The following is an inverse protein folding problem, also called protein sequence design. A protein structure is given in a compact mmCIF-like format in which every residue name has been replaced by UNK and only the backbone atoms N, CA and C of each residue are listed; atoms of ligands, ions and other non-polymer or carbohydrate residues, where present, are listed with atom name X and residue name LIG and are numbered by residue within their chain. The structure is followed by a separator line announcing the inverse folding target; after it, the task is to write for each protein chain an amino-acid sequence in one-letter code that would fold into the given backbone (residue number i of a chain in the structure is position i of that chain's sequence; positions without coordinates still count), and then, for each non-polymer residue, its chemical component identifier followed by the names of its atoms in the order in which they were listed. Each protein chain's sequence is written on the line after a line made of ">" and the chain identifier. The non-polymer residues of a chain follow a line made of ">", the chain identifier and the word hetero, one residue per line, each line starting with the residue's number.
data_IF_997359768316
#
_entry.id   IF_997359768316
#
_cell.length_a   1.000
_cell.length_b   1.000
_cell.length_c   1.000
_cell.angle_alpha   90.00
_cell.angle_beta   90.00
_cell.angle_gamma   90.00
#
_symmetry.space_group_name_H-M   'P 1'
#
loop_
_entity.id
_entity.type
_entity.pdbx_description
1 polymer ?
#
# COMPACT_ATOMS: atom_id res chain seq x y z
N UNK A 1 -3.70 -2.83 -21.25
CA UNK A 1 -3.22 -3.00 -20.00
C UNK A 1 -4.02 -4.00 -19.16
N UNK A 2 -3.21 -5.28 -18.78
CA UNK A 2 -3.96 -6.39 -17.66
C UNK A 2 -3.72 -5.92 -16.37
N UNK A 3 -2.80 -4.73 -15.83
CA UNK A 3 -2.41 -4.27 -14.74
C UNK A 3 -2.67 -3.31 -14.33
N UNK A 4 -2.82 -2.63 -12.89
CA UNK A 4 -2.12 -1.23 -12.36
C UNK A 4 -1.25 -1.18 -11.76
N UNK A 5 -0.20 -0.44 -12.33
CA UNK A 5 1.45 0.11 -11.77
C UNK A 5 1.47 1.27 -10.99
N UNK A 6 1.69 1.18 -9.94
CA UNK A 6 1.58 2.38 -9.10
C UNK A 6 2.99 2.23 -8.50
N UNK A 7 3.79 3.79 -9.11
CA UNK A 7 5.35 3.78 -8.58
C UNK A 7 5.69 4.18 -7.06
N UNK A 8 6.69 3.70 -6.27
CA UNK A 8 6.94 3.34 -5.19
C UNK A 8 6.65 5.25 -4.30
N UNK A 9 6.53 6.51 -5.17
CA UNK A 9 6.72 7.35 -5.17
C UNK A 9 5.80 8.36 -4.60
N UNK A 10 4.46 7.29 -5.12
CA UNK A 10 3.35 8.22 -5.68
C UNK A 10 2.43 8.34 -3.96
N UNK A 11 2.07 9.71 -4.22
CA UNK A 11 1.74 10.20 -2.86
C UNK A 11 0.28 9.41 -2.17
N UNK A 12 -0.04 8.89 -0.91
CA UNK A 12 -1.46 8.85 -0.85
C UNK A 12 -2.49 9.56 -1.48
N UNK A 13 -2.47 10.87 -1.24
CA UNK A 13 -3.12 11.69 -2.39
C UNK A 13 -3.60 11.30 -3.43
N UNK A 14 -2.06 11.29 -4.56
CA UNK A 14 -2.55 11.29 -5.39
C UNK A 14 -3.08 9.25 -6.01
N UNK A 15 -2.30 8.50 -5.25
CA UNK A 15 -3.29 7.16 -5.04
C UNK A 15 -4.54 6.89 -4.77
N UNK A 16 -5.22 7.69 -3.47
CA UNK A 16 -6.66 7.74 -3.52
C UNK A 16 -7.41 8.64 -4.50
N UNK A 17 -6.76 9.23 -6.14
CA UNK A 17 -7.86 10.07 -6.68
C UNK A 17 -7.50 8.81 -7.87
N UNK A 18 -6.54 7.89 -8.37
CA UNK A 18 -5.94 7.25 -9.19
C UNK A 18 -6.70 5.79 -9.07
N UNK A 19 -6.77 5.47 -7.93
CA UNK A 19 -7.27 4.24 -7.49
C UNK A 19 -9.31 4.20 -7.37
N UNK A 20 -9.91 5.66 -7.32
CA UNK A 20 -11.32 5.63 -6.96
C UNK A 20 -12.09 4.76 -8.12
N UNK A 21 -11.64 5.12 -9.40
CA UNK A 21 -12.02 4.57 -10.46
C UNK A 21 -11.97 2.56 -10.54
N UNK A 22 -11.53 2.31 -9.89
CA UNK A 22 -11.12 1.06 -10.21
C UNK A 22 -11.55 0.33 -8.55
N UNK A 23 -11.23 0.78 -7.12
CA UNK A 23 -11.45 0.76 -6.31
C UNK A 23 -11.91 0.92 -5.25
N UNK A 24 -13.34 1.72 -4.95
CA UNK A 24 -13.36 3.06 -4.26
C UNK A 24 -13.99 2.46 -3.04
N UNK A 25 -13.60 1.77 -2.53
CA UNK A 25 -13.39 1.25 -1.08
C UNK A 25 -11.73 1.47 -0.84
N UNK A 26 -11.18 1.05 -1.19
CA UNK A 26 -9.73 1.39 -0.87
C UNK A 26 -9.70 2.73 -0.78
N UNK A 27 -9.62 3.66 -2.05
CA UNK A 27 -9.82 5.61 -1.91
C UNK A 27 -10.37 5.80 -0.54
N UNK A 28 -11.79 5.44 -0.45
CA UNK A 28 -12.12 5.68 0.60
C UNK A 28 -11.56 5.20 2.19
N UNK A 29 -10.92 4.20 2.26
CA UNK A 29 -10.08 4.08 3.11
C UNK A 29 -8.65 4.81 3.26
N UNK A 30 -8.60 5.07 2.54
CA UNK A 30 -6.73 5.98 2.28
C UNK A 30 -7.49 7.08 2.67
N UNK A 31 -8.74 7.50 2.28
CA UNK A 31 -9.10 9.09 2.46
C UNK A 31 -9.16 9.56 4.58
N UNK A 32 -9.31 8.54 4.87
CA UNK A 32 -9.42 8.19 6.35
C UNK A 32 -8.18 8.15 7.12
N UNK A 33 -6.43 7.75 6.09
CA UNK A 33 -5.78 7.27 6.56
C UNK A 33 -5.01 9.08 7.10
N UNK A 34 -4.35 8.82 8.56
CA UNK A 34 -3.94 10.21 8.77
C UNK A 34 -4.61 11.60 8.21
N UNK A 35 -3.93 12.43 8.15
CA UNK A 35 -4.22 14.03 7.77
C UNK A 35 -4.08 13.83 6.33
N UNK A 36 -4.80 15.15 5.82
CA UNK A 36 -4.88 15.74 4.71
C UNK A 36 -2.83 16.01 4.21
N UNK A 37 -1.92 16.73 5.17
CA UNK A 37 -0.76 17.26 5.03
C UNK A 37 0.32 15.60 5.00
N UNK A 38 -0.26 14.62 5.92
CA UNK A 38 0.58 13.59 5.89
C UNK A 38 0.45 12.67 4.67
N UNK A 39 -0.71 13.02 4.04
CA UNK A 39 -1.10 11.95 2.55
C UNK A 39 -0.40 12.64 1.68
N UNK A 40 -0.40 13.95 1.46
CA UNK A 40 0.00 15.02 0.13
C UNK A 40 1.78 14.65 0.28
N UNK A 41 1.85 14.13 1.56
CA UNK A 41 3.43 13.78 1.72
C UNK A 41 4.05 12.24 1.84
N UNK A 42 3.44 11.28 2.70
CA UNK A 42 3.28 9.75 2.37
C UNK A 42 3.29 9.57 0.85
N UNK A 43 4.21 8.65 0.78
CA UNK A 43 4.24 7.25 -0.28
C UNK A 43 3.55 6.33 -0.37
N UNK A 44 3.07 5.40 -1.04
CA UNK A 44 2.67 4.12 -0.65
C UNK A 44 4.22 3.13 -0.84
N UNK A 45 4.70 3.45 -1.23
CA UNK A 45 6.00 2.80 -0.62
C UNK A 45 6.61 2.97 0.22
N UNK A 46 6.80 3.98 0.58
CA UNK A 46 7.02 4.31 2.45
C UNK A 46 6.25 3.41 3.45
N UNK A 47 5.25 3.41 2.93
CA UNK A 47 4.33 2.93 3.77
C UNK A 47 3.96 1.68 3.71
N UNK A 48 4.35 0.68 3.06
CA UNK A 48 4.61 -0.63 2.68
C UNK A 48 6.18 -0.83 3.40
N UNK A 49 7.25 -0.39 2.99
CA UNK A 49 8.56 -0.46 3.33
C UNK A 49 8.88 -0.14 4.56
N UNK A 50 7.58 0.89 5.28
CA UNK A 50 7.90 0.91 6.76
C UNK A 50 7.30 -0.25 7.23
N UNK A 51 6.78 -1.35 7.09
CA UNK A 51 6.48 -2.51 7.78
C UNK A 51 5.62 -2.41 9.43
N UNK A 52 5.12 -1.02 9.41
CA UNK A 52 4.22 -0.50 10.16
C UNK A 52 3.00 -2.13 10.85
N UNK A 53 2.72 -2.50 11.62
CA UNK A 53 1.16 -3.30 12.16
C UNK A 53 0.40 -2.83 11.93
N UNK A 54 0.39 -0.97 12.15
CA UNK A 54 -0.69 -0.57 11.90
C UNK A 54 -0.99 0.37 10.63
N UNK A 55 -0.11 -0.30 9.57
CA UNK A 55 0.04 0.37 8.43
C UNK A 55 -1.44 0.14 7.43
N UNK A 56 -2.35 0.85 6.87
CA UNK A 56 -3.83 0.99 6.49
C UNK A 56 -3.31 0.03 4.96
N UNK A 57 -2.44 0.71 4.64
CA UNK A 57 -1.80 0.27 2.80
C UNK A 57 -2.11 -0.99 2.23
N UNK A 58 -0.67 -2.20 3.36
CA UNK A 58 -0.71 -2.95 3.14
C UNK A 58 -1.59 -4.54 3.31
N UNK A 59 -2.47 -4.37 3.68
CA UNK A 59 -3.77 -5.33 3.99
C UNK A 59 -4.77 -5.48 2.86
N UNK A 60 -4.98 -4.15 1.82
CA UNK A 60 -5.84 -3.76 1.38
C UNK A 60 -5.34 -4.56 -0.15
N UNK A 61 -4.01 -4.05 -0.06
CA UNK A 61 -3.22 -4.45 -1.01
C UNK A 61 -2.76 -5.74 -1.64
N UNK A 62 -3.06 -6.78 0.05
CA UNK A 62 -2.45 -8.48 -0.05
C UNK A 62 -3.75 -8.48 -0.67
N UNK A 63 -5.07 -7.63 -0.50
CA UNK A 63 -6.39 -8.59 -0.78
C UNK A 63 -6.89 -8.57 -1.97
N UNK A 64 -5.70 -7.41 -2.75
CA UNK A 64 -5.90 -7.38 -4.47
C UNK A 64 -4.95 -7.77 -5.11
N UNK A 65 -4.22 -9.17 -4.41
CA UNK A 65 -3.03 -9.53 -4.66
C UNK A 65 -1.91 -9.34 -5.68
N UNK A 66 -1.65 -8.24 -4.82
CA UNK A 66 -0.61 -6.79 -4.99
C UNK A 66 0.71 -7.58 -5.37
N UNK A 67 1.89 -7.49 -6.15
CA UNK A 67 3.20 -7.73 -6.69
C UNK A 67 4.16 -6.76 -6.10
N UNK A 68 4.72 -7.21 -5.25
CA UNK A 68 5.72 -5.74 -5.38
C UNK A 68 7.15 -6.00 -5.91
N UNK A 69 7.61 -5.11 -6.20
CA UNK A 69 8.81 -4.68 -7.00
C UNK A 69 9.68 -4.04 -6.31
N UNK A 70 11.13 -5.07 -6.34
CA UNK A 70 12.17 -4.31 -5.61
C UNK A 70 13.33 -3.93 -6.32
N UNK A 71 14.58 -2.88 -5.95
CA UNK A 71 15.12 -2.93 -6.65
C UNK A 71 16.60 -2.39 -6.40
N UNK A 72 17.91 -2.84 -6.17
CA UNK A 72 18.93 -2.09 -6.17
C UNK A 72 20.07 -2.51 -7.51
N UNK A 73 20.31 -1.20 -7.65
CA UNK A 73 21.06 -0.94 -8.85
C UNK A 73 20.67 -1.33 -9.66
N UNK A 74 20.86 -1.76 -11.15
CA UNK A 74 20.11 -2.73 -12.09
C UNK A 74 19.47 -3.88 -11.63
N UNK A 75 19.70 -4.70 -10.71
CA UNK A 75 19.19 -5.85 -10.17
C UNK A 75 17.60 -5.47 -9.70
N UNK A 76 16.62 -6.08 -10.31
CA UNK A 76 15.10 -6.27 -9.67
C UNK A 76 14.86 -7.60 -9.80
N UNK A 77 13.73 -7.74 -8.53
CA UNK A 77 12.93 -8.35 -8.09
C UNK A 77 11.75 -8.52 -8.00
N UNK A 78 10.63 -9.63 -8.57
CA UNK A 78 9.51 -9.20 -7.81
C UNK A 78 8.64 -10.28 -7.08
N UNK A 79 8.19 -10.00 -6.04
CA UNK A 79 7.62 -11.11 -4.85
C UNK A 79 6.12 -10.69 -4.46
N UNK A 80 5.10 -11.60 -4.07
CA UNK A 80 3.64 -11.94 -3.78
C UNK A 80 3.90 -10.52 -2.56
N UNK A 81 3.22 -9.24 -1.97
CA UNK A 81 3.62 -8.33 -1.20
C UNK A 81 2.99 -8.78 0.03
N UNK A 82 2.07 -9.58 0.29
CA UNK A 82 2.31 -11.25 1.60
C UNK A 82 3.29 -11.92 2.11
N UNK A 83 4.26 -11.85 1.15
CA UNK A 83 5.68 -12.54 1.48
C UNK A 83 6.85 -11.56 1.60
N UNK A 84 6.29 -10.46 1.56
CA UNK A 84 7.33 -9.41 1.73
C UNK A 84 8.11 -9.22 3.39
N UNK A 85 6.39 -9.25 3.96
CA UNK A 85 6.17 -9.44 5.46
C UNK A 85 6.22 -10.62 6.14
N UNK A 86 7.67 -10.47 7.03
CA UNK A 86 8.61 -12.16 7.46
C UNK A 86 8.28 -12.15 8.49
N UNK A 87 8.13 -10.85 10.00
CA UNK A 87 7.69 -10.42 10.68
C UNK A 87 7.88 -9.12 11.48
N UNK A 88 7.55 -8.88 12.91
CA UNK A 88 7.63 -7.60 13.20
C UNK A 88 8.85 -7.01 13.07
N UNK A 89 8.56 -5.86 12.64
CA UNK A 89 10.24 -5.17 11.41
C UNK A 89 10.70 -6.09 10.81
N UNK A 90 10.61 -7.42 10.67
CA UNK A 90 11.28 -8.13 9.30
C UNK A 90 10.68 -8.04 8.64
N UNK A 91 11.58 -7.91 7.16
CA UNK A 91 11.04 -7.93 5.73
C UNK A 91 11.70 -8.71 5.13
N UNK A 92 11.86 -9.10 3.77
CA UNK A 92 12.15 -9.85 2.81
C UNK A 92 12.96 -8.76 1.86
N UNK A 93 14.05 -7.70 2.86
CA UNK A 93 14.60 -6.42 2.00
C UNK A 93 16.17 -7.36 1.97
N UNK A 94 16.79 -7.16 0.84
CA UNK A 94 18.21 -7.16 1.27
C UNK A 94 18.56 -5.70 1.54
N UNK A 95 19.97 -5.72 1.86
CA UNK A 95 20.66 -4.66 2.15
C UNK A 95 20.70 -3.35 0.83
N UNK A 96 20.92 -2.16 1.31
CA UNK A 96 20.28 -1.59 -0.51
C UNK A 96 19.02 -1.73 -1.36
N UNK A 97 18.39 -2.67 -1.08
CA UNK A 97 17.16 -2.78 -1.61
C UNK A 97 15.97 -1.67 -1.40
N UNK A 98 15.30 -1.52 -2.50
CA UNK A 98 14.34 -0.41 -2.24
C UNK A 98 12.56 -0.64 -2.90
N UNK A 99 11.79 -0.48 -2.85
CA UNK A 99 10.56 -0.54 -3.34
C UNK A 99 10.74 0.46 -4.60
N UNK A 100 10.56 0.09 -6.04
CA UNK A 100 10.35 0.50 -6.92
C UNK A 100 9.07 0.89 -7.55
N UNK A 101 8.02 -0.33 -7.52
CA UNK A 101 7.21 -0.17 -7.39
C UNK A 101 5.96 -1.41 -7.02
N UNK A 102 4.72 -0.92 -7.60
CA UNK A 102 3.79 -1.85 -6.76
C UNK A 102 3.10 -1.89 -8.42
N UNK A 103 2.17 -3.46 -8.36
CA UNK A 103 1.55 -3.90 -9.05
C UNK A 103 0.14 -4.70 -8.93
N UNK A 104 -1.03 -4.39 -9.31
CA UNK A 104 -2.00 -4.58 -9.17
C UNK A 104 -3.15 -5.36 -9.92
N UNK A 105 -3.62 -6.38 -10.22
CA UNK A 105 -3.98 -6.91 -11.73
C UNK A 105 -5.38 -6.71 -11.47
N UNK A 106 -6.02 -6.19 -13.10
CA UNK A 106 -7.56 -5.50 -13.23
C UNK A 106 -8.32 -6.69 -13.02
N UNK A 107 -9.14 -6.17 -12.11
CA UNK A 107 -10.12 -7.24 -11.81
C UNK A 107 -11.15 -6.46 -11.58
N UNK A 108 -12.71 -7.81 -11.50
CA UNK A 108 -13.40 -6.48 -11.11
C UNK A 108 -13.58 -6.48 -9.43
N UNK A 109 -14.01 -4.69 -9.27
CA UNK A 109 -13.93 -4.49 -8.16
C UNK A 109 -14.84 -5.63 -7.06
N UNK A 110 -14.47 -6.40 -6.09
CA UNK A 110 -15.19 -7.09 -4.78
C UNK A 110 -14.64 -6.28 -3.64
N UNK A 111 -13.58 -5.90 -3.48
CA UNK A 111 -12.60 -5.45 -2.61
C UNK A 111 -13.93 -4.52 -1.37
N UNK A 112 -13.68 -5.15 -0.12
CA UNK A 112 -14.57 -3.96 0.66
C UNK A 112 -13.14 -3.82 1.60
N UNK A 113 -13.34 -2.83 1.97
CA UNK A 113 -11.96 -2.07 2.99
C UNK A 113 -12.97 -1.33 4.19
N UNK A 114 -12.70 -1.72 5.51
CA UNK A 114 -13.33 -1.41 6.49
C UNK A 114 -12.26 -1.22 7.76
N UNK A 115 -12.38 0.65 7.84
CA UNK A 115 -11.32 1.16 8.96
C UNK A 115 -12.05 1.47 10.53
N UNK A 116 -11.54 0.34 11.23
CA UNK A 116 -12.15 0.28 12.89
C UNK A 116 -11.28 1.14 13.05
N UNK A 117 -11.21 2.33 13.80
CA UNK A 117 -10.42 3.01 14.85
C UNK A 117 -11.24 3.45 16.06
N UNK A 118 -10.73 3.99 17.05
CA UNK A 118 -11.38 4.93 18.29
C UNK A 118 -12.12 6.16 17.99
N UNK A 119 -11.44 6.98 17.53
CA UNK A 119 -11.93 8.20 16.91
C UNK A 119 -12.36 8.04 14.86
N UNK A 120 -12.60 8.98 14.32
CA UNK A 120 -13.39 8.96 13.27
C UNK A 120 -12.27 9.61 12.81
N UNK A 121 -11.26 10.78 12.56
CA UNK A 121 -9.90 11.00 12.03
C UNK A 121 -9.01 10.85 12.78
N UNK A 122 -8.15 11.10 11.60
CA UNK A 122 -6.58 11.19 12.52
C UNK A 122 -6.08 9.76 13.70
N UNK A 123 -6.65 8.86 13.54
CA UNK A 123 -6.84 7.69 14.15
C UNK A 123 -6.33 6.27 13.61
N UNK A 124 -5.34 5.50 14.15
CA UNK A 124 -4.94 4.39 13.87
C UNK A 124 -5.91 3.35 13.67
N UNK A 125 -5.65 2.45 12.75
CA UNK A 125 -6.67 1.24 12.80
C UNK A 125 -6.94 0.21 13.96
N UNK A 126 -7.53 0.17 14.74
CA UNK A 126 -7.82 -0.87 15.94
C UNK A 126 -7.68 -2.03 15.43
N UNK A 127 -8.16 -2.72 14.59
CA UNK A 127 -8.41 -3.95 13.53
C UNK A 127 -7.81 -4.03 12.45
N UNK A 128 -7.49 -5.00 12.08
CA UNK A 128 -6.77 -5.02 10.20
C UNK A 128 -7.34 -6.32 10.43
#
# INVERSE_FOLDING_TARGET
>A
ATEIRIGAMTTLSDLETAIAPHHPSFAAMIRRYASVQVRNAATIGGNIANGSPIGDGPPALIALGATLHLRHGDTRRSLALEDFFIDYGKQDRAAGEFVEAITIPKQTDTLRCYKLSKRFDQDISAVC
#
